data_IF_371845865123
#
_entry.id   IF_371845865123
#
_cell.length_a   1.000
_cell.length_b   1.000
_cell.length_c   1.000
_cell.angle_alpha   90.00
_cell.angle_beta   90.00
_cell.angle_gamma   90.00
#
_symmetry.space_group_name_H-M   'P 1'
#
loop_
_entity.id
_entity.type
_entity.pdbx_description
1 polymer ?
#
# COMPACT_ATOMS: atom_id res chain seq x y z
N UNK A 1 -18.38 -1.92 8.85
CA UNK A 1 -16.48 -2.20 8.66
C UNK A 1 -16.60 -2.34 7.26
N UNK A 2 -15.85 -1.84 6.99
CA UNK A 2 -15.20 -1.84 5.07
C UNK A 2 -13.81 -2.65 5.23
N UNK A 3 -13.52 -2.46 3.63
CA UNK A 3 -11.96 -3.02 3.48
C UNK A 3 -11.67 -2.20 2.20
N UNK A 4 -10.28 -1.54 1.90
CA UNK A 4 -9.58 -0.50 1.65
C UNK A 4 -8.38 -1.18 0.82
N UNK A 5 -7.75 -1.08 -0.26
CA UNK A 5 -6.60 -1.38 -0.47
C UNK A 5 -5.62 -0.07 0.10
N UNK A 6 -4.66 -0.78 0.65
CA UNK A 6 -3.47 0.22 1.37
C UNK A 6 -2.47 -0.08 1.24
N UNK A 7 -1.40 1.41 0.13
CA UNK A 7 -0.61 1.21 -0.99
C UNK A 7 1.30 1.39 0.99
N UNK A 8 1.58 0.94 0.20
CA UNK A 8 3.19 1.04 0.88
C UNK A 8 3.49 2.27 1.93
N UNK A 9 3.14 2.90 0.57
CA UNK A 9 3.67 4.59 0.84
C UNK A 9 2.55 5.14 2.56
N UNK A 10 1.63 4.58 2.76
CA UNK A 10 0.54 5.30 3.91
C UNK A 10 1.71 4.99 5.13
N UNK A 11 1.73 3.50 5.39
CA UNK A 11 2.49 2.49 6.16
C UNK A 11 3.69 2.91 6.43
N UNK A 12 4.53 3.84 5.35
CA UNK A 12 5.98 4.42 5.36
C UNK A 12 6.02 5.48 6.54
N UNK A 13 5.03 5.91 6.22
CA UNK A 13 4.68 7.15 6.82
C UNK A 13 4.74 6.61 8.60
N UNK A 14 3.83 6.14 8.83
CA UNK A 14 4.09 5.64 10.31
C UNK A 14 5.70 5.16 10.61
N UNK A 15 6.37 4.89 9.88
CA UNK A 15 7.75 4.07 10.28
C UNK A 15 8.91 5.35 10.15
N UNK A 16 8.28 6.11 9.75
CA UNK A 16 9.70 7.24 9.33
C UNK A 16 8.96 8.44 9.49
N UNK A 17 8.88 9.37 10.89
CA UNK A 17 8.16 10.37 11.46
C UNK A 17 8.37 11.53 10.54
N UNK A 18 9.71 11.64 10.36
CA UNK A 18 10.09 12.91 9.02
C UNK A 18 8.87 13.22 8.12
N UNK A 19 8.05 11.98 7.55
CA UNK A 19 7.05 11.84 6.68
C UNK A 19 5.92 11.91 6.55
N UNK A 20 5.41 12.51 7.84
CA UNK A 20 4.37 12.74 8.64
C UNK A 20 3.19 12.95 7.32
N UNK A 21 1.90 12.61 7.74
CA UNK A 21 0.81 12.91 6.65
C UNK A 21 -0.62 12.68 7.70
N UNK A 22 -1.17 14.01 7.38
CA UNK A 22 -2.72 13.86 8.12
C UNK A 22 -3.62 12.64 7.31
N UNK A 23 -3.58 12.48 5.95
CA UNK A 23 -4.13 11.28 5.09
C UNK A 23 -3.73 10.12 5.75
N UNK A 24 -2.44 9.68 6.40
CA UNK A 24 -2.15 8.08 6.60
C UNK A 24 -2.14 8.22 8.40
N UNK A 25 -2.75 9.54 9.37
CA UNK A 25 -3.54 9.21 10.54
C UNK A 25 -4.74 9.19 9.91
N UNK A 26 -5.20 9.69 9.30
CA UNK A 26 -6.89 8.96 8.68
C UNK A 26 -6.75 7.39 8.70
N UNK A 27 -5.97 7.31 7.94
CA UNK A 27 -6.41 6.26 7.42
C UNK A 27 -5.93 4.96 8.62
N UNK A 28 -4.81 5.50 9.84
CA UNK A 28 -4.19 4.71 10.76
C UNK A 28 -5.76 4.12 11.86
N UNK A 29 -6.77 5.56 12.22
CA UNK A 29 -7.88 5.60 12.22
C UNK A 29 -9.02 4.87 11.80
N UNK A 30 -8.57 4.49 10.54
CA UNK A 30 -9.95 3.58 10.11
C UNK A 30 -9.60 2.30 10.29
N UNK A 31 -8.75 2.10 10.72
CA UNK A 31 -7.97 0.53 10.57
C UNK A 31 -8.19 0.12 12.81
N UNK A 32 -7.76 1.24 13.42
CA UNK A 32 -8.58 1.33 14.45
C UNK A 32 -9.99 1.08 14.73
N UNK A 33 -10.83 1.24 13.92
CA UNK A 33 -12.14 1.68 14.01
C UNK A 33 -12.55 0.22 13.64
N UNK A 34 -11.83 -0.48 13.01
CA UNK A 34 -12.68 -1.77 13.01
C UNK A 34 -12.53 -2.24 11.29
N UNK A 35 -11.92 -1.19 10.34
CA UNK A 35 -11.53 -1.56 8.81
C UNK A 35 -10.73 -2.59 8.56
N UNK A 36 -10.69 -3.45 7.44
CA UNK A 36 -9.59 -4.39 7.01
C UNK A 36 -8.92 -3.47 5.98
N UNK A 37 -7.88 -4.32 5.48
CA UNK A 37 -7.18 -3.63 4.21
C UNK A 37 -6.95 -4.86 3.96
N UNK A 38 -6.57 -4.74 2.54
CA UNK A 38 -6.46 -5.91 1.46
C UNK A 38 -5.23 -5.04 0.38
N UNK A 39 -4.08 -6.24 0.23
CA UNK A 39 -2.77 -5.29 -0.29
C UNK A 39 -2.23 -6.82 -1.41
N UNK A 40 -1.49 -6.13 -2.09
CA UNK A 40 -0.54 -7.74 -3.02
C UNK A 40 -0.11 -8.61 -2.18
N UNK A 41 0.03 -9.72 -2.83
CA UNK A 41 1.02 -10.61 -1.93
C UNK A 41 2.03 -10.19 -2.12
N UNK A 42 3.09 -9.40 -2.46
CA UNK A 42 4.55 -8.91 -2.15
C UNK A 42 4.60 -8.18 -0.92
N UNK A 43 3.12 -7.46 -0.57
CA UNK A 43 3.43 -6.50 0.64
C UNK A 43 4.14 -6.17 1.46
N UNK A 44 4.77 -7.47 2.08
CA UNK A 44 5.25 -7.76 3.05
C UNK A 44 6.92 -7.64 2.61
N UNK A 45 7.32 -8.17 2.04
CA UNK A 45 8.35 -7.82 1.05
C UNK A 45 8.89 -6.35 1.08
N UNK A 46 8.19 -5.55 0.35
CA UNK A 46 7.86 -4.29 -0.16
C UNK A 46 8.16 -3.68 1.25
N UNK A 47 7.37 -3.74 2.52
CA UNK A 47 7.62 -3.07 3.34
C UNK A 47 8.77 -3.55 4.37
N UNK A 48 9.33 -4.66 4.28
CA UNK A 48 10.91 -5.18 4.49
C UNK A 48 11.99 -4.71 4.01
N UNK A 49 12.15 -4.45 2.59
CA UNK A 49 13.15 -3.76 1.56
C UNK A 49 13.12 -2.24 2.49
N UNK A 50 11.74 -1.70 2.20
CA UNK A 50 12.11 -0.21 2.66
C UNK A 50 12.51 -0.01 4.03
N UNK A 51 12.06 -0.81 4.95
CA UNK A 51 12.55 -1.01 6.53
C UNK A 51 14.29 -0.84 6.22
N UNK A 52 14.59 -2.13 5.93
CA UNK A 52 16.41 -2.37 5.63
C UNK A 52 16.95 -1.21 4.84
N UNK A 53 16.23 -0.52 3.59
CA UNK A 53 17.14 0.68 3.11
C UNK A 53 16.95 1.74 4.19
N UNK A 54 15.80 1.87 4.91
CA UNK A 54 16.10 2.75 6.22
C UNK A 54 17.29 2.90 7.22
N UNK A 55 17.34 1.36 7.36
CA UNK A 55 18.74 0.95 8.56
C UNK A 55 20.01 1.37 7.64
N UNK A 56 20.11 0.75 6.48
CA UNK A 56 21.38 1.25 5.28
C UNK A 56 21.73 3.00 5.56
N UNK A 57 20.76 3.58 5.26
CA UNK A 57 20.81 5.47 5.27
C UNK A 57 20.59 6.01 6.89
N UNK A 58 20.82 5.10 7.48
CA UNK A 58 21.15 5.28 8.85
C UNK A 58 19.46 6.31 9.78
N UNK A 59 18.43 5.88 8.97
CA UNK A 59 16.93 6.31 9.56
C UNK A 59 16.68 5.96 10.52
N UNK A 60 16.53 3.96 10.53
CA UNK A 60 16.48 3.34 11.48
C UNK A 60 17.09 2.39 12.52
N UNK A 61 16.92 1.55 13.33
CA UNK A 61 18.07 0.92 13.89
C UNK A 61 17.47 0.05 13.97
N UNK A 62 17.93 -1.47 13.87
CA UNK A 62 17.62 -2.75 13.70
C UNK A 62 16.19 -3.04 15.23
N UNK A 63 16.11 -2.52 15.67
CA UNK A 63 15.28 -2.45 16.70
C UNK A 63 14.43 -1.76 16.76
N UNK A 64 14.00 -0.68 16.11
CA UNK A 64 12.87 -0.04 15.53
C UNK A 64 12.50 -0.74 14.59
N UNK A 65 13.17 -1.31 13.27
CA UNK A 65 12.75 -2.41 12.54
C UNK A 65 11.31 -3.38 13.19
N UNK A 66 12.37 -4.29 14.16
CA UNK A 66 11.54 -5.08 14.43
C UNK A 66 10.31 -4.48 15.75
N UNK A 67 10.36 -3.73 16.21
CA UNK A 67 9.35 -2.56 17.05
C UNK A 67 8.26 -2.71 15.39
N UNK A 68 8.62 -1.66 14.36
CA UNK A 68 7.77 -1.63 13.64
C UNK A 68 6.60 -2.94 12.72
N UNK A 69 7.85 -3.87 12.84
CA UNK A 69 7.36 -5.36 12.35
C UNK A 69 6.40 -5.88 13.04
N UNK A 70 6.08 -6.18 14.74
CA UNK A 70 5.30 -6.31 15.43
C UNK A 70 4.25 -5.43 15.06
N UNK A 71 4.42 -4.27 15.19
CA UNK A 71 2.93 -3.42 14.43
C UNK A 71 2.26 -4.07 13.32
N UNK A 72 3.18 -4.21 12.26
CA UNK A 72 2.76 -4.48 11.19
C UNK A 72 2.18 -5.96 11.03
N UNK A 73 2.21 -6.56 11.87
CA UNK A 73 1.64 -8.53 12.16
C UNK A 73 0.59 -7.91 12.41
N UNK A 74 0.53 -7.05 13.37
CA UNK A 74 -1.11 -6.88 13.91
C UNK A 74 -1.84 -6.37 13.16
N UNK A 75 -2.27 -5.28 11.78
CA UNK A 75 -2.78 -5.12 10.87
C UNK A 75 -3.83 -6.20 10.38
N UNK A 76 -4.83 -6.09 10.16
CA UNK A 76 -5.86 -6.92 9.99
C UNK A 76 -5.83 -6.73 7.96
N UNK A 77 -4.85 -7.69 7.25
CA UNK A 77 -4.33 -7.57 6.07
C UNK A 77 -4.38 -8.78 5.37
N UNK A 78 -5.51 -8.73 4.81
CA UNK A 78 -6.22 -9.84 3.47
C UNK A 78 -4.87 -9.47 2.41
N UNK A 79 -4.24 -10.80 1.80
CA UNK A 79 -3.71 -10.63 0.94
C UNK A 79 -4.42 -11.11 -0.22
N UNK A 80 -4.10 -10.26 -1.47
CA UNK A 80 -4.87 -10.62 -2.69
C UNK A 80 -3.54 -11.60 -4.31
N UNK A 81 -3.93 -12.43 -4.63
CA UNK A 81 -2.66 -13.01 -4.83
C UNK A 81 -3.65 -13.55 -6.44
N UNK A 82 -3.24 -12.69 -7.47
CA UNK A 82 -3.84 -12.85 -8.50
C UNK A 82 -3.56 -14.15 -9.96
N UNK A 83 -4.18 -14.44 -10.64
CA UNK A 83 -3.67 -15.34 -11.72
C UNK A 83 -2.63 -14.94 -12.46
N UNK A 84 -1.51 -15.49 -13.19
CA UNK A 84 -0.78 -15.01 -14.29
C UNK A 84 -1.75 -13.95 -15.07
N UNK A 85 -2.67 -14.46 -15.72
CA UNK A 85 -3.82 -13.63 -16.67
C UNK A 85 -4.08 -11.94 -16.67
N UNK A 86 -4.00 -11.99 -14.70
CA UNK A 86 -4.43 -10.71 -14.23
C UNK A 86 -3.28 -9.64 -14.65
N UNK A 87 -2.33 -10.43 -13.84
CA UNK A 87 -0.89 -9.95 -13.63
C UNK A 87 -0.47 -9.45 -15.27
N UNK A 88 -0.46 -10.26 -16.08
CA UNK A 88 0.66 -10.55 -17.42
C UNK A 88 -0.76 -9.67 -18.46
N UNK A 89 -1.80 -9.37 -18.44
CA UNK A 89 -2.53 -8.70 -19.14
C UNK A 89 -3.40 -7.48 -18.23
N UNK A 90 -3.70 -7.48 -17.20
CA UNK A 90 -4.67 -6.55 -16.82
C UNK A 90 -3.67 -5.45 -16.01
N UNK A 91 -3.21 -6.29 -15.41
CA UNK A 91 -1.66 -4.98 -14.40
C UNK A 91 -1.12 -4.36 -15.51
N UNK A 92 -0.62 -5.43 -16.73
CA UNK A 92 0.45 -4.65 -17.95
C UNK A 92 -0.42 -3.68 -18.47
N UNK A 93 -1.89 -3.26 -18.87
CA UNK A 93 -2.83 -2.86 -19.46
C UNK A 93 -2.63 -1.76 -19.00
N UNK A 94 -2.97 -1.76 -17.42
CA UNK A 94 -2.94 -0.16 -16.66
C UNK A 94 -1.77 0.48 -16.48
N UNK A 95 -0.41 -0.50 -16.29
CA UNK A 95 0.40 0.14 -16.36
C UNK A 95 0.86 0.89 -17.58
N UNK A 96 0.74 0.65 -18.60
CA UNK A 96 0.98 1.23 -19.56
C UNK A 96 0.10 2.55 -19.78
N UNK A 97 -1.04 2.28 -20.03
CA UNK A 97 -2.09 3.37 -19.75
C UNK A 97 -1.85 4.53 -18.48
N UNK A 98 -1.25 4.95 -17.14
CA UNK A 98 -1.07 5.58 -16.48
C UNK A 98 0.62 5.42 -16.13
N UNK A 99 1.68 4.80 -17.02
CA UNK A 99 2.85 5.04 -16.62
C UNK A 99 3.33 4.74 -15.25
N UNK A 100 3.00 3.02 -14.82
CA UNK A 100 3.03 2.89 -13.76
C UNK A 100 3.95 2.16 -13.41
N UNK A 101 4.73 1.55 -12.32
CA UNK A 101 5.47 0.11 -12.42
C UNK A 101 4.45 -1.11 -12.17
N UNK A 102 4.87 -2.09 -12.41
CA UNK A 102 4.06 -2.70 -12.20
C UNK A 102 3.90 -3.32 -10.67
N UNK A 103 4.39 -2.67 -9.80
CA UNK A 103 4.03 -2.80 -8.32
C UNK A 103 3.38 -1.89 -7.93
N UNK A 104 2.92 -0.68 -8.21
CA UNK A 104 2.01 0.47 -8.47
C UNK A 104 0.59 -0.05 -9.18
N UNK A 105 0.61 -0.69 -9.98
CA UNK A 105 -0.56 -1.63 -11.03
C UNK A 105 -1.11 -2.17 -10.44
N UNK A 106 -0.48 -3.26 -9.59
CA UNK A 106 -0.83 -4.62 -8.74
C UNK A 106 -2.24 -3.38 -7.49
N UNK A 107 -1.28 -2.52 -6.91
CA UNK A 107 -2.35 -1.69 -6.26
C UNK A 107 -3.88 -1.40 -7.02
N UNK A 108 -3.75 -0.56 -7.86
CA UNK A 108 -4.88 -0.15 -8.47
C UNK A 108 -5.76 -1.42 -9.12
N UNK A 109 -4.99 -1.93 -9.62
CA UNK A 109 -5.90 -3.39 -10.44
C UNK A 109 -6.32 -4.19 -9.48
N UNK A 110 -6.10 -4.22 -7.72
CA UNK A 110 -7.37 -4.86 -6.50
C UNK A 110 -8.67 -3.72 -6.65
N UNK A 111 -7.85 -2.82 -6.22
CA UNK A 111 -8.70 -1.42 -6.37
C UNK A 111 -10.14 -1.24 -7.48
N UNK A 112 -9.68 -1.47 -8.71
CA UNK A 112 -10.46 -1.64 -9.54
C UNK A 112 -11.27 -2.73 -9.46
N UNK A 113 -10.53 -4.00 -9.67
CA UNK A 113 -11.79 -5.59 -9.41
C UNK A 113 -12.15 -5.48 -8.56
N UNK A 114 -11.86 -5.18 -7.47
CA UNK A 114 -12.57 -5.99 -5.85
C UNK A 114 -13.99 -4.29 -5.90
N UNK A 115 -13.47 -3.27 -6.61
CA UNK A 115 -14.26 -1.93 -5.95
C UNK A 115 -14.02 -1.15 -4.76
N UNK A 116 -12.83 -1.28 -4.60
CA UNK A 116 -12.71 -0.99 -3.17
C UNK A 116 -11.73 0.32 -3.22
N UNK A 117 -11.89 1.60 -2.32
CA UNK A 117 -11.12 2.54 -1.97
C UNK A 117 -9.95 2.15 -2.14
N UNK A 118 -8.81 3.09 -2.68
CA UNK A 118 -7.42 2.85 -2.26
C UNK A 118 -6.48 3.96 -1.41
N UNK A 119 -5.61 3.67 -0.64
CA UNK A 119 -5.21 4.75 0.78
C UNK A 119 -3.85 4.86 0.23
N UNK A 120 -3.85 5.68 -0.75
CA UNK A 120 -2.23 6.15 -1.28
C UNK A 120 -1.77 7.75 -1.18
N UNK A 121 -0.35 7.99 -1.02
CA UNK A 121 0.05 9.20 -0.93
C UNK A 121 0.61 9.72 -2.17
N UNK A 122 1.28 8.27 -2.59
CA UNK A 122 1.96 8.60 -4.14
C UNK A 122 1.01 9.20 -5.08
N UNK A 123 1.45 10.15 -5.72
CA UNK A 123 1.03 11.22 -6.65
C UNK A 123 0.32 10.10 -7.71
N UNK A 124 1.56 9.53 -8.58
CA UNK A 124 1.39 8.78 -9.68
C UNK A 124 0.05 8.04 -9.98
N UNK A 125 -0.18 7.62 -8.63
CA UNK A 125 -1.06 6.01 -7.95
C UNK A 125 -2.61 6.72 -7.90
N UNK A 126 -2.24 7.98 -7.06
CA UNK A 126 -3.64 8.71 -7.23
C UNK A 126 -3.94 9.12 -8.04
N UNK A 127 -3.13 9.76 -9.00
CA UNK A 127 -3.77 10.19 -10.01
C UNK A 127 -4.55 9.22 -11.10
N UNK A 128 -3.90 7.86 -11.25
CA UNK A 128 -4.27 6.80 -12.09
C UNK A 128 -5.32 6.32 -11.36
N UNK A 129 -5.80 6.52 -9.95
CA UNK A 129 -7.18 5.96 -9.45
C UNK A 129 -8.36 6.59 -9.74
N UNK A 130 -7.79 8.03 -9.99
CA UNK A 130 -8.77 9.26 -10.47
C UNK A 130 -9.27 8.95 -11.57
N UNK A 131 -8.18 8.86 -12.94
CA UNK A 131 -8.84 8.09 -13.70
C UNK A 131 -9.53 6.83 -13.99
N UNK A 132 -9.02 6.04 -13.11
CA UNK A 132 -9.97 4.31 -13.51
C UNK A 132 -11.60 4.87 -12.21
N UNK A 133 -11.53 5.91 -11.73
CA UNK A 133 -13.13 5.68 -10.72
C UNK A 133 -12.66 5.01 -9.23
N UNK A 134 -11.49 5.18 -9.19
CA UNK A 134 -10.99 4.57 -7.79
C UNK A 134 -11.34 5.88 -6.87
N UNK A 135 -12.00 5.14 -5.62
CA UNK A 135 -12.36 6.23 -4.36
C UNK A 135 -10.91 6.53 -3.72
N UNK A 136 -10.51 7.50 -3.46
CA UNK A 136 -9.37 7.95 -2.02
C UNK A 136 -9.72 8.37 -1.23
N UNK A 137 -9.10 7.63 -0.07
CA UNK A 137 -9.72 7.75 0.95
C UNK A 137 -8.46 9.15 1.29
#
# INVERSE_FOLDING_TARGET
MSRFVLDASIVLTWCFPDEESQKAQEVAERIAGGDRVIVPAFWRHEMLNALLVGEKRKRLTPELTKSFIDDLDRLPVDLDIPSSAVVFKTVQALCRKHILTAYDGAYLEIAVCEKNALATVDQDLRRASVAEGVELL
#
